data_IF_826669668618
#
_entry.id   IF_826669668618
#
_cell.length_a   1.000
_cell.length_b   1.000
_cell.length_c   1.000
_cell.angle_alpha   90.00
_cell.angle_beta   90.00
_cell.angle_gamma   90.00
#
_symmetry.space_group_name_H-M   'P 1'
#
loop_
_entity.id
_entity.type
_entity.pdbx_description
1 polymer ?
#
# COMPACT_ATOMS: atom_id res chain seq x y z
N UNK A 1 -16.37 -7.29 -10.21
CA UNK A 1 -15.88 -6.09 -10.25
C UNK A 1 -14.35 -5.70 -11.06
N UNK A 2 -13.76 -4.60 -11.58
CA UNK A 2 -12.46 -4.03 -12.68
C UNK A 2 -11.75 -4.28 -11.69
N UNK A 3 -10.75 -3.74 -12.07
CA UNK A 3 -9.58 -3.39 -11.78
C UNK A 3 -9.62 -1.92 -12.13
N UNK A 4 -9.32 -1.08 -11.38
CA UNK A 4 -8.83 0.14 -12.33
C UNK A 4 -7.32 1.09 -12.01
N UNK A 5 -6.31 1.17 -13.02
CA UNK A 5 -4.85 1.94 -12.90
C UNK A 5 -5.01 3.21 -12.52
N UNK A 6 -3.99 3.62 -12.19
CA UNK A 6 -3.86 4.95 -11.51
C UNK A 6 -1.81 5.25 -11.47
N UNK A 7 -1.59 6.36 -12.45
CA UNK A 7 -0.02 6.42 -12.54
C UNK A 7 0.56 7.65 -12.00
N UNK A 8 -0.28 8.28 -11.22
CA UNK A 8 0.23 9.66 -10.54
C UNK A 8 0.36 9.64 -9.25
N UNK A 9 1.18 9.79 -8.52
CA UNK A 9 1.65 9.90 -7.14
C UNK A 9 1.04 10.80 -6.26
N UNK A 10 0.07 10.50 -5.65
CA UNK A 10 -0.71 10.98 -4.55
C UNK A 10 0.37 11.78 -3.37
N UNK A 11 0.45 12.92 -3.44
CA UNK A 11 1.49 13.68 -2.32
C UNK A 11 1.03 14.91 -1.43
N UNK A 12 1.87 15.28 -0.69
CA UNK A 12 1.76 15.90 0.19
C UNK A 12 0.49 16.24 0.78
N UNK A 13 -0.41 17.29 1.45
CA UNK A 13 -1.70 17.50 2.20
C UNK A 13 -2.89 16.02 1.48
N UNK A 14 -2.46 15.98 0.44
CA UNK A 14 -3.75 15.08 -0.61
C UNK A 14 -3.15 13.45 -0.05
N UNK A 15 -2.17 13.21 0.30
CA UNK A 15 -1.08 11.87 0.64
C UNK A 15 -2.01 12.02 2.51
N UNK A 16 -1.31 12.78 3.32
CA UNK A 16 -1.93 12.46 4.28
C UNK A 16 -3.36 12.74 4.60
N UNK A 17 -4.83 13.15 3.79
CA UNK A 17 -5.80 12.63 3.55
C UNK A 17 -6.46 11.39 3.17
N UNK A 18 -5.37 11.06 2.46
CA UNK A 18 -5.65 10.13 1.23
C UNK A 18 -5.47 8.40 2.20
N UNK A 19 -4.00 8.48 2.91
CA UNK A 19 -4.12 7.28 4.20
C UNK A 19 -5.35 7.00 5.13
N UNK A 20 -5.74 7.73 6.00
CA UNK A 20 -6.72 7.89 6.74
C UNK A 20 -8.12 7.55 6.53
N UNK A 21 -8.32 8.15 4.99
CA UNK A 21 -9.54 7.52 4.24
C UNK A 21 -9.58 6.25 3.82
N UNK A 22 -8.54 5.95 3.43
CA UNK A 22 -8.32 4.19 2.82
C UNK A 22 -8.44 3.28 3.98
N UNK A 23 -7.85 3.96 5.72
CA UNK A 23 -7.81 3.26 6.71
C UNK A 23 -9.57 2.90 7.50
N UNK A 24 -10.18 3.82 6.98
CA UNK A 24 -11.90 4.37 7.24
C UNK A 24 -12.32 3.37 6.43
N UNK A 25 -11.54 3.20 5.35
CA UNK A 25 -12.57 1.58 4.28
C UNK A 25 -12.22 0.34 4.36
N UNK A 26 -11.05 0.69 4.91
CA UNK A 26 -10.25 -1.00 4.57
C UNK A 26 -9.35 -1.22 5.86
N UNK A 27 -9.68 -2.26 6.95
CA UNK A 27 -9.24 -2.87 8.22
C UNK A 27 -8.25 -3.00 8.55
N UNK A 28 -7.70 -3.40 7.11
CA UNK A 28 -5.97 -3.97 6.92
C UNK A 28 -5.30 -2.99 6.06
N UNK A 29 -3.79 -3.00 6.19
CA UNK A 29 -3.48 -2.86 5.07
C UNK A 29 -2.06 -3.53 5.11
N UNK A 30 -1.21 -3.99 4.14
CA UNK A 30 0.04 -4.33 4.28
C UNK A 30 0.88 -3.77 3.85
N UNK A 31 2.41 -4.04 4.37
CA UNK A 31 3.55 -3.60 3.38
C UNK A 31 4.90 -5.13 3.05
N UNK A 32 5.54 -4.41 2.40
CA UNK A 32 6.76 -5.53 1.87
C UNK A 32 7.98 -5.22 1.91
N UNK A 33 8.78 -6.35 2.55
CA UNK A 33 10.53 -5.92 2.74
C UNK A 33 11.07 -7.09 1.75
N UNK A 34 12.35 -7.34 1.68
CA UNK A 34 12.95 -8.36 1.45
C UNK A 34 13.26 -8.33 -0.36
N UNK A 35 13.37 -7.53 -1.22
CA UNK A 35 13.61 -7.25 -2.57
C UNK A 35 14.90 -7.95 -2.87
N UNK A 36 15.30 -7.80 -3.83
CA UNK A 36 16.67 -8.42 -4.35
C UNK A 36 18.02 -7.52 -4.01
N UNK A 37 17.55 -7.04 -2.38
CA UNK A 37 18.68 -6.01 -2.19
C UNK A 37 18.07 -6.37 -0.25
N UNK A 38 19.87 -6.58 0.02
CA UNK A 38 19.62 -6.69 1.66
C UNK A 38 18.90 -5.35 2.37
N UNK A 39 17.95 -5.67 3.70
CA UNK A 39 17.59 -5.39 4.52
C UNK A 39 18.11 -4.94 5.32
N UNK A 40 17.44 -3.04 4.92
CA UNK A 40 18.33 -1.97 6.07
C UNK A 40 18.00 -1.90 7.39
N UNK A 41 19.37 -1.39 7.81
CA UNK A 41 18.05 -0.72 9.52
C UNK A 41 17.19 0.31 9.87
N UNK A 42 17.11 1.45 8.55
CA UNK A 42 15.85 2.19 8.62
C UNK A 42 14.78 1.39 8.27
N UNK A 43 14.85 0.21 7.32
CA UNK A 43 13.35 -0.72 7.09
C UNK A 43 13.06 -1.26 8.29
N UNK A 44 14.01 -1.43 9.47
CA UNK A 44 14.03 -2.27 10.69
C UNK A 44 13.31 -1.34 11.35
N UNK A 45 13.70 -0.30 11.83
CA UNK A 45 13.27 1.07 12.54
C UNK A 45 11.90 1.35 11.97
N UNK A 46 11.23 1.61 11.03
CA UNK A 46 10.25 1.91 10.30
C UNK A 46 9.01 0.42 10.76
N UNK A 47 9.80 -0.79 10.88
CA UNK A 47 8.60 -2.12 10.85
C UNK A 47 8.50 -2.15 12.62
N UNK A 48 9.54 -1.75 13.22
CA UNK A 48 9.47 -2.19 14.37
C UNK A 48 8.19 -0.82 15.48
N UNK A 49 8.11 0.18 14.39
CA UNK A 49 6.91 1.33 15.00
C UNK A 49 6.16 0.66 14.57
N UNK A 50 5.53 -0.23 13.71
CA UNK A 50 4.21 -1.04 13.46
C UNK A 50 3.82 -2.00 14.29
N UNK A 51 5.15 -2.31 14.95
CA UNK A 51 4.52 -3.91 15.86
C UNK A 51 3.17 -3.98 16.14
N UNK A 52 2.91 -3.28 17.24
CA UNK A 52 1.90 -3.10 18.29
C UNK A 52 0.79 -3.46 17.27
N UNK A 53 0.89 -3.02 16.12
CA UNK A 53 -0.13 -3.35 14.81
C UNK A 53 -0.12 -4.47 13.79
N UNK A 54 0.49 -5.41 14.00
CA UNK A 54 1.01 -6.48 13.74
C UNK A 54 -0.23 -7.67 14.08
N UNK A 55 -0.91 -8.28 12.20
CA UNK A 55 -1.63 -8.97 12.77
C UNK A 55 -0.69 -10.32 11.87
N UNK A 56 -0.18 -10.34 11.06
CA UNK A 56 0.33 -11.38 10.28
C UNK A 56 1.70 -10.68 9.44
N UNK A 57 2.70 -11.88 9.88
CA UNK A 57 4.15 -11.62 9.24
C UNK A 57 4.35 -13.08 8.07
N UNK A 58 4.27 -12.95 6.86
CA UNK A 58 4.52 -14.10 6.17
C UNK A 58 5.35 -14.17 4.85
N UNK A 59 6.12 -14.93 4.67
CA UNK A 59 6.74 -15.26 3.66
C UNK A 59 6.17 -15.24 2.29
N UNK A 60 6.22 -14.78 1.59
CA UNK A 60 5.42 -14.85 0.12
C UNK A 60 6.52 -14.35 -1.25
N UNK A 61 6.33 -15.41 -2.42
CA UNK A 61 6.42 -15.37 -3.75
C UNK A 61 5.10 -14.11 -4.01
N UNK A 62 4.49 -14.01 -4.30
CA UNK A 62 3.36 -12.65 -4.73
C UNK A 62 2.53 -11.77 -3.71
N UNK A 63 2.33 -10.69 -4.14
CA UNK A 63 1.37 -9.82 -3.40
C UNK A 63 0.92 -8.83 -4.54
N UNK A 64 0.04 -8.21 -3.91
CA UNK A 64 -1.18 -7.42 -4.86
C UNK A 64 0.02 -6.77 -5.57
N UNK A 65 -0.41 -7.25 -7.22
CA UNK A 65 0.38 -6.52 -7.80
C UNK A 65 1.45 -6.94 -8.44
N UNK A 66 2.03 -7.64 -7.38
CA UNK A 66 3.80 -8.40 -7.97
C UNK A 66 3.42 -9.89 -7.38
N UNK A 67 4.63 -10.24 -8.81
CA UNK A 67 5.17 -11.79 -8.18
C UNK A 67 6.56 -12.00 -8.86
N UNK A 68 7.58 -12.98 -7.83
CA UNK A 68 8.72 -13.17 -8.03
C UNK A 68 8.80 -14.09 -8.69
N UNK A 69 9.52 -14.37 -9.94
CA UNK A 69 9.41 -15.27 -10.93
C UNK A 69 10.59 -16.06 -10.39
N UNK A 70 10.26 -16.82 -10.96
CA UNK A 70 11.21 -18.35 -10.28
C UNK A 70 13.20 -18.31 -10.54
N UNK A 71 13.22 -17.49 -11.16
CA UNK A 71 14.69 -17.12 -11.62
C UNK A 71 15.55 -15.83 -10.61
N UNK A 72 14.50 -15.35 -10.24
CA UNK A 72 14.79 -14.21 -8.65
C UNK A 72 15.10 -14.47 -7.88
N UNK A 73 16.39 -14.44 -7.13
CA UNK A 73 16.70 -14.77 -5.77
C UNK A 73 16.14 -14.10 -4.95
N UNK A 74 14.84 -14.33 -4.56
CA UNK A 74 14.58 -13.40 -3.03
C UNK A 74 13.17 -14.18 -2.93
N UNK A 75 13.37 -14.52 -1.46
CA UNK A 75 12.19 -14.33 -0.55
C UNK A 75 11.45 -13.04 0.09
N UNK A 76 10.09 -12.49 -0.60
CA UNK A 76 9.59 -11.14 0.11
C UNK A 76 8.68 -11.49 1.46
N UNK A 77 8.93 -10.53 2.48
CA UNK A 77 8.02 -10.69 3.47
C UNK A 77 6.92 -10.31 3.79
N UNK A 78 5.48 -10.07 3.47
CA UNK A 78 4.64 -9.75 3.55
C UNK A 78 4.15 -9.06 5.19
N UNK A 79 4.01 -8.14 5.35
CA UNK A 79 3.61 -7.76 7.08
C UNK A 79 2.34 -7.19 6.91
N UNK A 80 1.10 -7.49 7.72
CA UNK A 80 -0.36 -7.35 7.52
C UNK A 80 -0.35 -6.58 8.77
N UNK A 81 -1.04 -5.44 8.47
CA UNK A 81 -1.22 -4.99 9.98
C UNK A 81 -2.89 -3.79 10.55
N UNK A 82 -3.42 -3.95 11.54
CA UNK A 82 -4.65 -3.30 11.91
C UNK A 82 -4.63 -1.63 11.04
N UNK A 83 -5.46 -1.47 10.10
CA UNK A 83 -5.77 -0.08 10.07
C UNK A 83 -5.87 0.68 11.29
N UNK A 84 -5.80 1.45 12.16
CA UNK A 84 -6.21 2.45 13.21
C UNK A 84 -5.44 3.71 13.44
N UNK A 85 -5.94 4.52 14.25
CA UNK A 85 -5.18 6.03 14.45
C UNK A 85 -3.87 5.42 14.10
N UNK A 86 -3.49 4.83 15.36
CA UNK A 86 -1.61 4.68 15.21
C UNK A 86 -0.67 4.18 14.49
N UNK A 87 -1.76 3.54 13.70
CA UNK A 87 -0.77 2.64 12.29
C UNK A 87 -0.59 3.34 11.10
N UNK A 88 -2.02 4.10 10.99
CA UNK A 88 -1.96 4.93 9.80
C UNK A 88 -1.45 6.53 10.32
N UNK A 89 -1.17 7.14 11.29
CA UNK A 89 -0.08 8.25 11.15
C UNK A 89 1.30 7.94 11.20
N UNK A 90 1.89 6.78 11.87
CA UNK A 90 3.27 6.24 11.38
C UNK A 90 3.31 6.06 9.20
N UNK A 91 2.30 6.20 8.59
CA UNK A 91 2.05 5.56 7.13
C UNK A 91 2.13 7.17 6.76
N UNK A 92 1.58 8.03 7.26
CA UNK A 92 1.73 9.75 6.83
C UNK A 92 3.08 10.15 7.67
N UNK A 93 3.21 10.11 8.37
CA UNK A 93 4.80 10.32 9.22
C UNK A 93 5.85 10.03 8.60
N UNK A 94 5.97 8.73 7.77
CA UNK A 94 7.50 8.24 7.33
C UNK A 94 7.20 8.69 6.02
N UNK A 95 6.36 9.50 4.99
CA UNK A 95 6.93 10.13 4.11
C UNK A 95 5.04 10.72 3.75
N UNK A 96 5.33 11.68 2.43
CA UNK A 96 4.42 12.62 2.06
C UNK A 96 4.12 12.34 0.65
N UNK A 97 4.41 10.94 0.21
CA UNK A 97 3.77 10.49 -0.96
C UNK A 97 3.81 9.01 -1.52
N UNK A 98 2.82 8.74 -1.80
CA UNK A 98 2.56 7.19 -2.09
C UNK A 98 3.43 6.34 -2.39
N UNK A 99 4.21 6.87 -3.95
CA UNK A 99 5.00 5.51 -4.50
C UNK A 99 6.73 6.02 -3.59
N UNK A 100 6.66 6.52 -2.34
CA UNK A 100 7.99 5.75 -1.46
C UNK A 100 7.61 4.83 -0.75
N UNK A 101 6.80 4.21 -0.70
CA UNK A 101 6.90 3.24 0.03
C UNK A 101 7.14 2.27 -1.17
N UNK A 102 8.38 1.97 -1.77
CA UNK A 102 9.38 1.75 -2.63
C UNK A 102 10.22 0.91 -2.50
N UNK A 103 10.64 0.19 -1.69
CA UNK A 103 11.73 -0.38 -0.87
C UNK A 103 13.05 -0.08 -0.81
N UNK A 104 13.01 1.77 -1.15
CA UNK A 104 14.16 2.20 -1.13
C UNK A 104 14.28 3.07 -0.07
N UNK A 105 14.89 2.55 0.95
CA UNK A 105 15.28 3.10 2.52
C UNK A 105 14.40 3.07 3.54
N UNK A 106 13.25 2.22 2.92
CA UNK A 106 11.92 1.23 4.20
C UNK A 106 11.27 0.40 2.95
N UNK A 107 10.46 -0.08 3.69
CA UNK A 107 9.09 -1.81 2.87
C UNK A 107 8.96 -0.65 1.52
N UNK A 108 7.94 -1.53 1.38
CA UNK A 108 7.54 -1.66 -0.51
C UNK A 108 5.88 -1.92 -0.11
N UNK A 109 5.43 -1.38 -1.18
CA UNK A 109 4.15 -1.73 -2.07
C UNK A 109 2.60 -1.72 -0.99
N UNK A 110 2.93 -0.73 -0.39
CA UNK A 110 1.52 -0.46 0.34
C UNK A 110 0.17 -0.72 -0.61
N UNK A 111 -0.72 -1.42 0.06
CA UNK A 111 -2.09 -2.11 -0.35
C UNK A 111 -2.72 -2.60 1.27
N UNK A 112 -3.98 -2.09 0.71
CA UNK A 112 -5.23 -1.91 1.51
C UNK A 112 -6.59 -3.29 1.22
N UNK A 113 -7.12 -4.32 2.14
CA UNK A 113 -7.51 -5.42 2.50
C UNK A 113 -8.73 -5.05 3.17
N UNK A 114 -10.00 -5.73 2.31
CA UNK A 114 -11.58 -6.04 2.99
C UNK A 114 -10.99 -6.99 4.60
N UNK A 115 -12.50 -7.14 5.03
CA UNK A 115 -12.28 -7.96 6.12
C UNK A 115 -12.30 -9.53 6.12
N UNK A 116 -12.73 -9.59 4.82
CA UNK A 116 -12.51 -11.13 3.99
C UNK A 116 -10.81 -11.34 3.56
N UNK A 117 -9.89 -10.57 3.35
CA UNK A 117 -8.75 -10.57 3.18
C UNK A 117 -8.44 -10.10 1.73
N UNK A 118 -9.33 -10.22 0.73
CA UNK A 118 -9.56 -9.24 -0.16
C UNK A 118 -8.95 -8.03 -0.61
N UNK A 119 -8.07 -8.28 -1.42
CA UNK A 119 -7.20 -6.42 -1.47
C UNK A 119 -8.41 -5.47 -2.79
N UNK A 120 -8.21 -4.78 -1.85
CA UNK A 120 -9.32 -3.30 -2.64
C UNK A 120 -8.06 -2.46 -3.17
N UNK A 121 -6.87 -2.25 -2.59
CA UNK A 121 -5.95 -1.14 -3.42
C UNK A 121 -4.71 -1.51 -2.85
N UNK A 122 -3.81 -1.63 -4.19
CA UNK A 122 -2.66 -1.94 -3.73
C UNK A 122 -1.74 -0.80 -4.94
N UNK A 123 -0.62 -0.83 -4.20
CA UNK A 123 0.66 -0.37 -4.78
C UNK A 123 1.95 -1.37 -5.82
N UNK A 124 1.93 -0.39 -6.84
CA UNK A 124 3.26 -1.55 -7.50
C UNK A 124 4.36 -0.21 -7.82
N UNK A 125 5.04 0.07 -6.18
CA UNK A 125 5.28 1.66 -6.18
C UNK A 125 6.14 1.90 -6.59
N UNK A 126 7.45 0.82 -6.66
CA UNK A 126 8.93 0.90 -7.85
C UNK A 126 8.65 1.11 -9.32
N UNK A 127 7.59 0.91 -9.96
CA UNK A 127 6.37 0.87 -11.34
C UNK A 127 5.53 2.43 -11.42
N UNK A 128 5.41 2.77 -10.27
CA UNK A 128 5.01 4.34 -9.90
C UNK A 128 3.74 4.09 -10.37
N UNK A 129 2.76 3.00 -10.38
CA UNK A 129 1.59 3.37 -10.34
C UNK A 129 0.63 2.64 -9.16
N UNK A 130 -1.09 2.79 -9.06
CA UNK A 130 -1.17 1.77 -8.31
C UNK A 130 -2.56 1.49 -8.86
N UNK A 131 -3.43 0.54 -8.57
CA UNK A 131 -5.22 -0.30 -8.73
C UNK A 131 -5.73 0.05 -7.23
N UNK A 132 -6.98 -0.06 -8.29
CA UNK A 132 -8.74 0.04 -7.20
C UNK A 132 -8.82 -1.09 -7.53
N UNK A 133 -9.76 -1.90 -6.28
CA UNK A 133 -10.38 -3.16 -6.66
C UNK A 133 -11.64 -2.58 -6.24
N UNK A 134 -12.16 -1.49 -6.36
CA UNK A 134 -13.65 -0.75 -6.24
C UNK A 134 -14.55 -1.12 -6.55
N UNK A 135 -15.99 -1.21 -6.01
CA UNK A 135 -17.15 -0.98 -6.07
C UNK A 135 -17.02 0.17 -7.15
N UNK A 136 -18.10 0.50 -7.60
CA UNK A 136 -18.82 1.72 -8.20
C UNK A 136 -19.05 2.85 -7.03
N UNK A 137 -19.76 2.60 -5.82
CA UNK A 137 -19.93 3.49 -4.97
C UNK A 137 -18.52 3.56 -3.89
N UNK A 138 -17.54 2.57 -4.03
CA UNK A 138 -16.31 3.04 -3.78
C UNK A 138 -15.63 4.16 -4.16
N UNK A 139 -15.66 3.86 -5.44
CA UNK A 139 -14.59 5.08 -6.43
C UNK A 139 -15.30 6.26 -6.15
N UNK A 140 -16.64 5.94 -6.69
CA UNK A 140 -17.61 7.72 -6.94
C UNK A 140 -17.01 8.17 -4.81
N UNK A 141 -17.17 7.40 -3.82
CA UNK A 141 -16.48 8.34 -2.67
C UNK A 141 -15.39 8.54 -2.36
N UNK A 142 -14.61 8.10 -2.99
CA UNK A 142 -13.37 8.38 -3.61
C UNK A 142 -13.25 9.58 -4.14
N UNK A 143 -13.30 9.32 -5.47
CA UNK A 143 -13.93 10.60 -6.05
C UNK A 143 -14.76 11.85 -5.53
N UNK A 144 -15.23 11.75 -4.77
CA UNK A 144 -16.00 13.40 -4.06
C UNK A 144 -15.14 13.21 -2.98
N UNK A 145 -14.41 12.40 -2.07
CA UNK A 145 -13.50 12.80 -0.87
C UNK A 145 -12.48 14.03 -1.73
N UNK A 146 -12.11 13.17 -3.09
CA UNK A 146 -10.61 13.97 -3.44
C UNK A 146 -11.18 14.44 -4.75
N UNK A 147 -11.60 15.76 -4.48
CA UNK A 147 -12.05 16.34 -6.18
C UNK A 147 -11.52 16.88 -6.73
N UNK A 148 -10.53 17.48 -6.43
CA UNK A 148 -8.96 17.98 -7.21
C UNK A 148 -8.04 17.23 -7.44
N UNK A 149 -8.54 15.82 -7.29
CA UNK A 149 -7.40 14.94 -7.97
C UNK A 149 -8.38 14.17 -9.28
N UNK A 150 -7.71 14.11 -10.26
CA UNK A 150 -8.42 13.95 -11.65
C UNK A 150 -7.85 12.87 -11.43
N UNK A 151 -8.97 11.57 -11.36
CA UNK A 151 -8.99 10.06 -11.45
C UNK A 151 -9.36 9.63 -12.72
N UNK A 152 -8.09 10.14 -13.54
CA UNK A 152 -8.00 9.04 -15.11
C UNK A 152 -7.41 7.37 -15.04
N UNK A 153 -8.62 7.37 -14.49
CA UNK A 153 -8.28 6.10 -14.39
C UNK A 153 -8.18 4.51 -15.23
N UNK A 154 -6.99 3.68 -15.68
CA UNK A 154 -7.35 2.90 -17.11
C UNK A 154 -7.86 1.88 -16.73
N UNK A 155 -8.65 0.90 -17.62
CA UNK A 155 -8.99 -0.51 -17.53
C UNK A 155 -7.41 -0.74 -18.06
N UNK A 156 -6.91 -2.36 -17.75
CA UNK A 156 -6.32 -3.09 -18.57
C UNK A 156 -6.32 -4.21 -19.08
#
# INVERSE_FOLDING_TARGET
MKTLYYDRNIKGKAFQRFIPFMGEMFPVFSLTTGRVRPRRDDEDIILERFDPFLIEKKEVLEWPGTRILPWGDGVCTLYKYRSCDGSLRILVTETDRLFNWNGRGGPGDLAFYREDGTNSFGTVAHEGYCFFNFTKEELERLKRAFPYIRWNVKKR
#
